data_IF_947227429387
#
_entry.id   IF_947227429387
#
_cell.length_a   1.000
_cell.length_b   1.000
_cell.length_c   1.000
_cell.angle_alpha   90.00
_cell.angle_beta   90.00
_cell.angle_gamma   90.00
#
_symmetry.space_group_name_H-M   'P 1'
#
loop_
_entity.id
_entity.type
_entity.pdbx_description
1 polymer ?
#
# COMPACT_ATOMS: atom_id res chain seq x y z
N UNK A 1 11.81 -12.68 -34.11
CA UNK A 1 12.26 -11.54 -33.56
C UNK A 1 11.18 -10.49 -32.77
N UNK A 2 11.25 -10.95 -31.33
CA UNK A 2 10.17 -9.95 -30.16
C UNK A 2 10.73 -8.72 -30.48
N UNK A 3 9.86 -7.69 -30.79
CA UNK A 3 9.62 -6.46 -30.97
C UNK A 3 9.31 -5.61 -29.33
N UNK A 4 11.16 -5.16 -28.68
CA UNK A 4 10.44 -4.81 -26.92
C UNK A 4 9.98 -3.18 -27.27
N UNK A 5 8.65 -3.11 -26.56
CA UNK A 5 8.03 -1.90 -26.95
C UNK A 5 8.64 -0.85 -25.87
N UNK A 6 9.44 -0.06 -26.20
CA UNK A 6 9.73 0.75 -25.71
C UNK A 6 8.88 2.04 -25.05
N UNK A 7 9.36 1.93 -23.45
CA UNK A 7 8.20 2.38 -22.39
C UNK A 7 9.09 4.21 -22.12
N UNK A 8 8.31 4.82 -22.31
CA UNK A 8 8.64 6.54 -21.89
C UNK A 8 8.41 6.64 -20.42
N UNK A 9 8.90 7.76 -19.98
CA UNK A 9 8.95 7.93 -18.62
C UNK A 9 7.07 7.93 -18.29
N UNK A 10 6.27 8.67 -19.15
CA UNK A 10 5.16 9.25 -19.06
C UNK A 10 4.27 8.10 -18.89
N UNK A 11 4.87 7.18 -20.33
CA UNK A 11 3.96 5.92 -19.67
C UNK A 11 4.34 5.20 -18.75
N UNK A 12 5.19 5.35 -17.89
CA UNK A 12 5.57 4.74 -17.15
C UNK A 12 4.92 5.30 -15.62
N UNK A 13 5.12 6.11 -15.60
CA UNK A 13 3.88 7.33 -14.66
C UNK A 13 2.53 6.94 -14.74
N UNK A 14 2.77 7.38 -16.20
CA UNK A 14 0.73 6.67 -15.92
C UNK A 14 0.50 5.48 -15.94
N UNK A 15 1.06 4.10 -16.24
CA UNK A 15 0.88 2.85 -15.55
C UNK A 15 0.83 2.90 -13.97
N UNK A 16 1.74 3.84 -13.09
CA UNK A 16 1.80 3.46 -11.88
C UNK A 16 1.51 4.40 -11.00
N UNK A 17 0.26 5.26 -11.71
CA UNK A 17 -0.60 6.18 -11.09
C UNK A 17 -2.05 5.41 -10.85
N UNK A 18 -2.50 4.32 -11.67
CA UNK A 18 -3.39 3.49 -11.65
C UNK A 18 -3.16 2.65 -11.22
N UNK A 19 -1.78 2.01 -11.07
CA UNK A 19 -1.44 0.51 -9.95
C UNK A 19 -1.15 0.71 -8.79
N UNK A 20 -1.06 2.31 -8.26
CA UNK A 20 -0.56 2.89 -7.24
C UNK A 20 -1.59 3.06 -6.17
N UNK A 21 -2.75 3.24 -6.70
CA UNK A 21 -4.11 4.36 -6.08
C UNK A 21 -3.80 5.50 -6.21
N UNK A 22 -3.56 6.05 -7.01
CA UNK A 22 -3.22 7.62 -7.03
C UNK A 22 -3.74 8.15 -7.90
N UNK A 23 -4.31 7.72 -8.84
CA UNK A 23 -5.80 8.29 -9.78
C UNK A 23 -6.96 8.32 -8.59
N UNK A 24 -7.59 9.55 -8.68
CA UNK A 24 -8.97 9.52 -7.99
C UNK A 24 -10.13 8.16 -7.95
N UNK A 25 -9.99 7.87 -9.55
CA UNK A 25 -11.03 7.19 -9.70
C UNK A 25 -9.96 5.27 -9.07
N UNK A 26 -9.26 5.25 -8.72
CA UNK A 26 -8.34 4.21 -8.41
C UNK A 26 -8.35 3.62 -6.97
N UNK A 27 -8.56 4.83 -6.41
CA UNK A 27 -8.32 5.12 -4.89
C UNK A 27 -9.19 3.74 -4.42
N UNK A 28 -8.63 2.90 -3.27
CA UNK A 28 -8.92 2.00 -2.54
C UNK A 28 -9.91 2.21 -1.15
N UNK A 29 -10.43 1.27 -0.28
CA UNK A 29 -11.20 1.92 1.06
C UNK A 29 -10.59 1.49 1.82
N UNK A 30 -9.92 0.66 2.02
CA UNK A 30 -8.79 -0.15 2.85
C UNK A 30 -7.22 0.37 2.84
N UNK A 31 -6.40 0.22 4.11
CA UNK A 31 -5.04 0.70 4.06
C UNK A 31 -4.68 -0.83 4.11
N UNK A 32 -5.20 -1.56 3.93
CA UNK A 32 -5.06 -3.03 3.77
C UNK A 32 -4.76 -3.11 2.05
N UNK A 33 -5.72 -2.40 1.37
CA UNK A 33 -5.52 -2.43 0.21
C UNK A 33 -4.43 -1.88 -0.52
N UNK A 34 -4.43 -0.86 0.00
CA UNK A 34 -3.16 -0.18 -0.55
C UNK A 34 -1.63 -0.81 -0.32
N UNK A 35 -1.63 -1.16 1.11
CA UNK A 35 -0.22 -2.23 1.09
C UNK A 35 -0.47 -3.57 0.22
N UNK A 36 -1.57 -4.27 -0.30
CA UNK A 36 -1.25 -4.82 -1.15
C UNK A 36 -0.82 -4.02 -2.68
N UNK A 37 -1.14 -3.41 -3.06
CA UNK A 37 -1.09 -2.46 -4.44
C UNK A 37 0.31 -2.00 -4.35
N UNK A 38 0.78 -1.89 -3.39
CA UNK A 38 2.62 -1.25 -3.15
C UNK A 38 3.80 -2.50 -2.53
N UNK A 39 2.92 -3.65 -2.22
CA UNK A 39 3.64 -4.59 -1.63
C UNK A 39 3.86 -4.36 -0.40
N UNK A 40 3.60 -3.16 0.02
CA UNK A 40 4.02 -2.81 1.91
C UNK A 40 3.77 -1.70 2.12
N UNK A 41 3.87 -1.11 3.34
CA UNK A 41 4.07 0.07 3.53
C UNK A 41 5.31 0.26 4.15
N UNK A 42 6.24 1.47 3.97
CA UNK A 42 7.42 1.64 4.65
C UNK A 42 6.47 2.21 6.06
N UNK A 43 6.83 1.42 7.09
CA UNK A 43 6.78 1.75 8.62
C UNK A 43 7.75 1.77 9.47
N UNK A 44 8.57 2.17 9.13
CA UNK A 44 10.14 2.98 9.92
C UNK A 44 9.22 3.80 11.06
N UNK A 45 8.71 4.97 10.19
CA UNK A 45 8.29 6.12 10.96
C UNK A 45 6.32 5.74 10.71
N UNK A 46 5.53 5.85 11.69
CA UNK A 46 4.61 5.96 12.02
C UNK A 46 3.72 6.75 10.73
N UNK A 47 4.19 7.97 10.56
CA UNK A 47 3.77 8.91 10.06
C UNK A 47 3.26 8.36 8.49
N UNK A 48 4.74 8.24 8.01
CA UNK A 48 4.70 7.28 6.16
C UNK A 48 3.54 6.05 6.34
N UNK A 49 3.12 5.30 7.50
CA UNK A 49 1.62 4.65 7.16
C UNK A 49 0.95 5.40 6.82
N UNK A 50 0.73 6.36 7.23
CA UNK A 50 -1.19 7.22 7.49
C UNK A 50 -0.97 7.80 6.32
N UNK A 51 0.14 8.88 6.18
CA UNK A 51 0.48 9.62 4.52
C UNK A 51 0.19 8.80 3.49
N UNK A 52 0.92 7.66 3.60
CA UNK A 52 0.94 6.55 2.29
C UNK A 52 -0.53 6.05 1.83
N UNK A 53 -1.18 5.77 2.85
CA UNK A 53 -2.61 5.03 2.88
C UNK A 53 -3.59 6.35 2.19
N UNK A 54 -3.26 7.75 3.03
CA UNK A 54 -4.51 8.49 3.42
C UNK A 54 -4.88 8.93 1.68
N UNK A 55 -3.21 9.08 0.71
CA UNK A 55 -3.25 9.33 -0.14
C UNK A 55 -3.68 8.90 -1.33
N UNK A 56 -4.33 7.66 -1.00
CA UNK A 56 -5.02 6.52 -1.91
C UNK A 56 -5.80 6.01 -1.36
N UNK A 57 -6.38 6.46 -0.29
CA UNK A 57 -8.01 6.23 -0.01
C UNK A 57 -8.86 6.69 -0.53
N UNK A 58 -10.04 6.70 -0.26
CA UNK A 58 -11.29 7.42 -0.53
C UNK A 58 -11.62 8.27 0.63
N UNK A 59 -12.14 7.61 1.67
CA UNK A 59 -12.13 8.64 2.76
C UNK A 59 -11.34 7.82 4.21
N UNK A 60 -9.70 8.26 4.00
CA UNK A 60 -8.87 8.34 4.89
C UNK A 60 -9.47 9.16 6.39
N UNK A 61 -9.36 7.84 7.40
CA UNK A 61 -9.57 8.98 8.62
C UNK A 61 -7.98 8.45 9.65
N UNK A 62 -7.69 8.88 10.49
CA UNK A 62 -6.44 8.38 11.29
C UNK A 62 -6.78 6.39 11.92
N UNK A 63 -8.40 6.36 12.74
CA UNK A 63 -9.30 5.62 12.86
C UNK A 63 -9.39 4.01 12.00
N UNK A 64 -9.63 4.60 10.68
CA UNK A 64 -9.63 3.68 9.64
C UNK A 64 -8.11 3.26 9.45
N UNK A 65 -7.29 3.96 8.98
CA UNK A 65 -6.13 3.26 8.84
C UNK A 65 -5.18 2.65 10.12
N UNK A 66 -5.18 3.11 10.97
CA UNK A 66 -4.95 2.48 12.29
C UNK A 66 -5.46 1.09 13.01
N UNK A 67 -6.62 1.28 12.45
CA UNK A 67 -7.14 -0.43 12.95
C UNK A 67 -6.56 -1.75 12.31
N UNK A 68 -6.33 -1.02 10.68
CA UNK A 68 -5.65 -2.29 10.03
C UNK A 68 -4.47 -3.08 10.15
N UNK A 69 -3.33 -2.47 11.17
CA UNK A 69 -1.73 -2.93 11.15
C UNK A 69 -2.36 -3.05 12.85
N UNK A 70 -3.01 -2.87 13.80
CA UNK A 70 -2.93 -2.87 15.12
C UNK A 70 -4.47 -3.65 15.92
N UNK A 71 -5.36 -4.00 14.91
CA UNK A 71 -6.76 -3.73 15.79
C UNK A 71 -7.70 -5.20 15.04
N UNK A 72 -7.06 -5.27 13.62
CA UNK A 72 -8.00 -6.13 12.78
C UNK A 72 -7.33 -6.80 12.76
N UNK A 73 -8.27 -8.42 12.73
CA UNK A 73 -7.90 -10.00 12.47
C UNK A 73 -8.47 -10.20 11.18
N UNK A 74 -8.07 -10.91 10.59
CA UNK A 74 -8.47 -12.16 9.65
C UNK A 74 -9.51 -13.10 10.42
N UNK A 75 -10.75 -14.00 10.09
CA UNK A 75 -11.34 -14.90 10.86
C UNK A 75 -10.58 -15.70 10.99
N UNK A 76 -9.29 -16.32 10.59
CA UNK A 76 -8.75 -16.97 11.77
C UNK A 76 -7.94 -16.60 12.49
N UNK A 77 -7.78 -15.31 13.15
CA UNK A 77 -6.92 -14.37 14.22
C UNK A 77 -5.87 -14.03 13.87
N UNK A 78 -5.14 -13.96 12.45
CA UNK A 78 -4.01 -13.27 12.22
C UNK A 78 -4.06 -11.80 11.76
N UNK A 79 -3.60 -10.65 12.41
CA UNK A 79 -3.66 -9.82 12.08
C UNK A 79 -3.59 -9.69 10.13
N UNK A 80 -4.36 -8.26 10.04
CA UNK A 80 -4.17 -8.02 8.23
C UNK A 80 -3.47 -7.73 8.00
N UNK A 81 -2.38 -6.90 8.76
CA UNK A 81 -0.80 -6.52 8.07
C UNK A 81 -0.19 -7.28 9.74
N UNK A 82 0.89 -7.36 8.74
CA UNK A 82 2.20 -7.41 9.93
C UNK A 82 3.34 -6.42 9.48
N UNK A 83 3.94 -6.35 10.60
CA UNK A 83 5.02 -5.71 10.89
C UNK A 83 6.48 -5.80 10.89
N UNK A 84 7.29 -5.95 9.97
CA UNK A 84 8.55 -6.97 9.43
C UNK A 84 9.30 -6.24 9.04
N UNK A 85 11.13 -6.33 9.40
CA UNK A 85 11.87 -6.10 8.87
C UNK A 85 12.51 -6.50 7.65
N UNK A 86 12.07 -5.69 6.69
CA UNK A 86 11.89 -6.78 4.97
C UNK A 86 13.17 -5.84 4.05
N UNK A 87 12.48 -4.96 3.36
CA UNK A 87 13.43 -4.59 1.86
C UNK A 87 14.64 -3.81 2.99
N UNK A 88 16.21 -3.81 2.44
CA UNK A 88 16.72 -2.80 2.92
C UNK A 88 16.94 -2.90 4.47
N UNK A 89 16.32 -3.99 5.18
CA UNK A 89 16.28 -4.13 6.41
C UNK A 89 15.13 -3.07 6.91
N UNK A 90 14.66 -2.33 6.49
CA UNK A 90 13.61 -1.22 7.06
C UNK A 90 11.90 -2.11 7.85
N UNK A 91 11.28 -1.52 8.90
CA UNK A 91 9.87 -1.66 8.84
C UNK A 91 9.15 -1.46 8.09
N UNK A 92 8.42 -2.73 6.96
CA UNK A 92 7.62 -2.60 6.81
C UNK A 92 6.02 -2.94 6.99
N UNK A 93 4.84 -2.56 6.93
CA UNK A 93 3.22 -3.18 7.00
C UNK A 93 2.97 -3.96 5.62
N UNK A 94 3.04 -5.07 5.91
CA UNK A 94 2.85 -5.75 4.77
C UNK A 94 1.60 -7.00 5.10
N UNK A 95 0.94 -8.00 3.74
CA UNK A 95 -0.01 -8.52 4.31
C UNK A 95 0.86 -9.56 4.91
N UNK A 96 0.29 -10.55 5.77
CA UNK A 96 0.86 -11.66 6.37
C UNK A 96 1.22 -12.55 5.09
N UNK A 97 2.08 -13.51 5.15
CA UNK A 97 2.23 -14.34 4.36
C UNK A 97 2.13 -15.83 4.90
#
# INVERSE_FOLDING_TARGET
>A
MTLLLRTTADQRRARLVHRQPLAPAERVDTAHEVARALIGLHATDPATVFLSAAARMHAPTADAIDRTPYGTTSGTGTPLLERIRCMRRTMLSSRPT
#
